data_IF_171208596496
#
_entry.id   IF_171208596496
#
_cell.length_a   1.000
_cell.length_b   1.000
_cell.length_c   1.000
_cell.angle_alpha   90.00
_cell.angle_beta   90.00
_cell.angle_gamma   90.00
#
_symmetry.space_group_name_H-M   'P 1'
#
loop_
_entity.id
_entity.type
_entity.pdbx_description
1 polymer ?
#
# COMPACT_ATOMS: atom_id res chain seq x y z
N UNK A 1 -2.07 4.54 -27.58
CA UNK A 1 -1.16 5.26 -28.01
C UNK A 1 -1.74 6.18 -26.54
N UNK A 2 -2.89 6.78 -25.78
CA UNK A 2 -3.16 7.05 -24.84
C UNK A 2 -2.76 6.57 -23.43
N UNK A 3 -2.87 5.50 -23.01
CA UNK A 3 -2.46 4.40 -22.42
C UNK A 3 -1.00 4.21 -22.17
N UNK A 4 -0.43 4.42 -23.20
CA UNK A 4 1.26 4.50 -22.80
C UNK A 4 1.69 5.35 -22.53
N UNK A 5 1.35 6.70 -23.09
CA UNK A 5 1.66 8.11 -22.98
C UNK A 5 1.39 8.15 -21.26
N UNK A 6 -0.06 7.81 -20.70
CA UNK A 6 -1.28 8.02 -19.21
C UNK A 6 0.55 7.41 -18.44
N UNK A 7 0.92 6.39 -18.68
CA UNK A 7 2.30 5.16 -18.19
C UNK A 7 2.93 5.86 -17.92
N UNK A 8 3.73 6.26 -19.16
CA UNK A 8 5.02 6.77 -19.26
C UNK A 8 5.18 8.44 -18.47
N UNK A 9 3.82 9.15 -18.84
CA UNK A 9 3.97 10.67 -17.61
C UNK A 9 3.65 9.98 -16.47
N UNK A 10 3.26 9.11 -16.12
CA UNK A 10 3.01 8.64 -14.63
C UNK A 10 4.55 8.33 -13.79
N UNK A 11 5.33 7.60 -14.60
CA UNK A 11 6.56 7.09 -14.34
C UNK A 11 7.25 7.77 -14.27
N UNK A 12 7.65 8.67 -15.15
CA UNK A 12 8.64 10.42 -15.03
C UNK A 12 8.03 10.95 -14.15
N UNK A 13 6.77 11.57 -13.99
CA UNK A 13 6.62 12.18 -12.70
C UNK A 13 6.66 12.27 -11.40
N UNK A 14 6.61 10.45 -11.19
CA UNK A 14 6.85 9.57 -9.71
C UNK A 14 8.73 9.82 -9.40
N UNK A 15 9.17 9.69 -10.37
CA UNK A 15 10.69 9.74 -10.08
C UNK A 15 11.31 11.02 -10.30
N UNK A 16 10.63 11.81 -11.02
CA UNK A 16 10.93 13.24 -10.78
C UNK A 16 9.96 13.64 -9.81
N UNK A 17 9.73 13.56 -8.80
CA UNK A 17 8.85 13.95 -7.10
C UNK A 17 9.80 13.15 -6.45
N UNK A 18 10.55 12.12 -6.80
CA UNK A 18 11.03 11.47 -5.90
C UNK A 18 12.30 12.05 -5.74
N UNK A 19 13.15 12.05 -7.17
CA UNK A 19 14.68 13.39 -6.89
C UNK A 19 14.49 14.72 -6.57
N UNK A 20 12.90 14.91 -6.79
CA UNK A 20 12.59 16.54 -5.60
C UNK A 20 13.09 16.37 -4.60
N UNK A 21 11.98 15.44 -4.30
CA UNK A 21 11.89 14.99 -2.26
C UNK A 21 12.68 14.95 -1.95
N UNK A 22 14.18 14.08 -2.31
CA UNK A 22 14.98 13.93 -2.07
C UNK A 22 16.18 14.90 -1.69
N UNK A 23 16.27 15.77 -2.18
CA UNK A 23 17.42 17.07 -1.95
C UNK A 23 16.75 17.66 -0.85
N UNK A 24 15.79 17.49 -0.02
CA UNK A 24 15.26 17.94 1.31
C UNK A 24 16.49 18.43 2.60
N UNK A 25 16.55 19.70 3.12
CA UNK A 25 15.30 20.23 3.16
C UNK A 25 15.81 21.11 1.52
N UNK A 26 14.20 21.18 1.02
CA UNK A 26 14.40 22.21 -0.29
C UNK A 26 14.08 23.49 -0.25
N UNK A 27 14.46 24.40 -0.84
CA UNK A 27 14.17 25.94 -1.28
C UNK A 27 12.54 25.61 -1.12
N UNK A 28 11.34 26.73 -0.66
CA UNK A 28 10.04 26.34 -0.75
C UNK A 28 9.44 26.16 -2.29
N UNK A 29 10.00 26.81 -2.85
CA UNK A 29 10.20 26.77 -4.83
C UNK A 29 9.89 24.86 -4.85
N UNK A 30 10.87 24.04 -5.07
CA UNK A 30 11.53 22.64 -5.18
C UNK A 30 10.07 22.03 -4.79
N UNK A 31 9.82 22.25 -3.53
CA UNK A 31 8.79 21.53 -2.83
C UNK A 31 7.10 21.62 -3.31
N UNK A 32 6.95 22.82 -3.74
CA UNK A 32 5.80 22.70 -4.65
C UNK A 32 5.95 22.32 -5.91
N UNK A 33 7.01 22.19 -6.33
CA UNK A 33 7.30 21.50 -7.65
C UNK A 33 6.82 20.04 -7.67
N UNK A 34 8.01 19.38 -6.22
CA UNK A 34 7.63 18.25 -6.44
C UNK A 34 6.19 17.30 -5.96
N UNK A 35 5.40 18.39 -5.37
CA UNK A 35 4.24 17.90 -4.99
C UNK A 35 3.16 18.34 -6.06
N UNK A 36 3.44 18.99 -7.21
CA UNK A 36 2.50 19.13 -8.62
C UNK A 36 3.23 18.16 -9.32
N UNK A 37 4.78 17.98 -9.19
CA UNK A 37 4.76 16.83 -9.92
C UNK A 37 4.30 15.45 -9.46
N UNK A 38 3.89 15.29 -8.33
CA UNK A 38 3.90 14.01 -7.73
C UNK A 38 1.97 13.88 -7.56
N UNK A 39 1.29 15.01 -7.92
CA UNK A 39 -0.23 15.19 -8.49
C UNK A 39 -0.34 14.32 -9.61
N UNK A 40 0.27 15.25 -10.71
CA UNK A 40 0.25 14.93 -11.84
C UNK A 40 1.00 13.48 -12.32
N UNK A 41 1.71 12.73 -11.66
CA UNK A 41 1.89 11.22 -11.12
C UNK A 41 0.68 10.40 -11.03
N UNK A 42 0.14 10.68 -9.90
CA UNK A 42 -1.35 10.46 -9.35
C UNK A 42 -2.57 10.15 -10.44
N UNK A 43 -2.93 11.34 -10.85
CA UNK A 43 -3.76 11.59 -11.82
C UNK A 43 -3.52 11.12 -13.32
N UNK A 44 -2.18 10.86 -13.81
CA UNK A 44 -2.03 9.72 -14.67
C UNK A 44 -1.73 8.87 -15.12
N UNK A 45 -1.58 8.10 -13.64
CA UNK A 45 -1.51 6.79 -12.78
C UNK A 45 -2.90 5.84 -12.95
N UNK A 46 -3.67 7.38 -12.47
CA UNK A 46 -5.42 6.72 -12.61
C UNK A 46 -5.91 6.47 -13.67
N UNK A 47 -5.68 7.65 -14.61
CA UNK A 47 -5.89 7.60 -16.07
C UNK A 47 -5.69 6.34 -16.67
N UNK A 48 -4.34 5.82 -16.55
CA UNK A 48 -3.93 4.35 -17.12
C UNK A 48 -4.86 3.41 -16.22
N UNK A 49 -4.72 3.09 -14.81
CA UNK A 49 -5.71 2.11 -14.46
C UNK A 49 -6.67 2.16 -14.63
N UNK A 50 -7.65 3.26 -15.22
CA UNK A 50 -8.90 3.17 -15.72
C UNK A 50 -9.45 2.52 -16.94
N UNK A 51 -7.98 2.90 -17.49
CA UNK A 51 -8.78 1.84 -18.85
C UNK A 51 -7.92 0.29 -18.78
N UNK A 52 -7.12 -0.20 -17.51
CA UNK A 52 -6.25 -1.13 -17.61
C UNK A 52 -7.83 -1.94 -16.68
N UNK A 53 -8.30 -1.52 -15.61
CA UNK A 53 -8.60 -2.23 -14.38
C UNK A 53 -10.77 -1.96 -15.09
N UNK A 54 -11.25 -1.07 -15.73
CA UNK A 54 -12.65 -1.27 -16.23
C UNK A 54 -12.53 -1.76 -17.32
N UNK A 55 -13.12 -3.07 -17.70
CA UNK A 55 -12.99 -4.18 -19.06
C UNK A 55 -14.59 -4.18 -19.72
N UNK A 56 -15.44 -3.09 -20.14
CA UNK A 56 -17.07 -2.92 -20.62
C UNK A 56 -17.41 -3.13 -18.86
N UNK A 57 -18.23 -3.99 -18.64
CA UNK A 57 -19.09 -4.03 -17.53
C UNK A 57 -18.68 -5.02 -16.36
N UNK A 58 -17.05 -5.14 -17.00
CA UNK A 58 -16.44 -6.19 -15.59
C UNK A 58 -15.30 -5.09 -14.96
N UNK A 59 -14.03 -5.92 -13.85
CA UNK A 59 -13.69 -5.65 -13.40
C UNK A 59 -12.23 -6.59 -13.82
N UNK A 60 -11.45 -6.35 -13.93
CA UNK A 60 -9.92 -6.86 -14.46
C UNK A 60 -9.21 -6.35 -12.62
N UNK A 61 -8.76 -7.61 -12.31
CA UNK A 61 -7.89 -8.04 -10.89
C UNK A 61 -7.00 -8.96 -10.83
N UNK A 62 -5.92 -9.09 -12.38
CA UNK A 62 -5.43 -9.95 -12.26
C UNK A 62 -4.10 -9.10 -11.10
N UNK A 63 -2.98 -9.78 -10.77
CA UNK A 63 -2.23 -9.95 -9.65
C UNK A 63 -1.09 -8.47 -9.99
N UNK A 64 -0.76 -7.97 -11.17
CA UNK A 64 -0.15 -6.53 -11.15
C UNK A 64 -0.77 -5.71 -11.62
N UNK A 65 -1.93 -6.09 -12.12
CA UNK A 65 -3.20 -4.39 -12.11
C UNK A 65 -3.51 -4.32 -10.78
N UNK A 66 -3.84 -5.48 -10.15
CA UNK A 66 -4.39 -5.16 -8.38
C UNK A 66 -3.29 -4.63 -7.74
N UNK A 67 -1.52 -4.89 -7.94
CA UNK A 67 -0.36 -4.70 -7.30
C UNK A 67 -0.17 -2.82 -8.05
N UNK A 68 -0.27 -2.36 -9.02
CA UNK A 68 -0.58 -1.66 -9.55
C UNK A 68 -1.74 -0.24 -9.19
N UNK A 69 -2.86 -0.64 -8.97
CA UNK A 69 -4.11 -0.27 -7.71
C UNK A 69 -3.85 -0.19 -6.69
N UNK A 70 -3.10 -0.93 -5.26
CA UNK A 70 -2.57 -0.72 -4.56
C UNK A 70 -1.37 0.29 -4.26
N UNK A 71 -0.23 0.35 -5.81
CA UNK A 71 0.81 0.96 -5.88
C UNK A 71 0.00 2.71 -5.32
N UNK A 72 -1.22 2.47 -6.84
CA UNK A 72 -1.40 3.98 -6.81
C UNK A 72 -2.07 4.16 -5.31
N UNK A 73 -2.70 3.85 -4.47
CA UNK A 73 -4.00 3.86 -3.55
C UNK A 73 -1.94 4.00 -2.60
N UNK A 74 -1.46 3.67 -2.79
CA UNK A 74 -0.25 4.09 -1.40
C UNK A 74 0.35 5.47 -1.82
N UNK A 75 0.31 5.74 -3.24
CA UNK A 75 0.83 7.08 -3.38
C UNK A 75 0.02 8.20 -3.34
N UNK A 76 -1.41 8.11 -3.22
CA UNK A 76 -2.27 9.02 -3.21
C UNK A 76 -2.12 9.36 -1.73
N UNK A 77 -2.23 8.24 -0.56
CA UNK A 77 -2.34 8.45 0.97
C UNK A 77 -0.87 9.26 1.03
N UNK A 78 0.15 8.74 0.62
CA UNK A 78 1.66 9.14 0.68
C UNK A 78 1.21 10.57 0.47
N UNK A 79 0.45 11.05 -0.84
CA UNK A 79 0.54 12.70 -1.11
C UNK A 79 -0.31 13.24 -0.48
N UNK A 80 -1.39 12.96 0.25
CA UNK A 80 -2.61 13.47 0.98
C UNK A 80 -2.05 13.41 2.48
N UNK A 81 -1.02 12.66 3.10
CA UNK A 81 -0.21 12.88 4.21
C UNK A 81 1.06 13.99 4.22
N UNK A 82 1.41 14.37 3.00
CA UNK A 82 2.52 15.41 2.60
C UNK A 82 1.85 16.95 2.58
N UNK A 83 0.78 16.75 2.01
CA UNK A 83 -0.35 17.84 2.26
C UNK A 83 -1.19 18.15 3.66
N UNK A 84 -1.20 17.48 4.41
CA UNK A 84 -1.07 16.99 5.64
C UNK A 84 0.35 17.43 6.49
N UNK A 85 0.52 18.03 7.06
CA UNK A 85 2.26 18.66 7.50
C UNK A 85 2.27 17.48 8.35
N UNK A 86 2.94 16.53 7.69
CA UNK A 86 3.12 14.95 8.69
C UNK A 86 4.42 14.85 7.57
N UNK A 87 5.87 14.84 8.69
CA UNK A 87 6.47 14.52 7.84
C UNK A 87 7.28 12.94 7.47
N UNK A 88 6.79 12.83 6.31
CA UNK A 88 6.76 11.41 5.51
C UNK A 88 7.26 11.32 4.17
N UNK A 89 8.43 12.71 3.78
CA UNK A 89 9.02 13.14 2.96
C UNK A 89 9.88 12.01 2.72
N UNK A 90 10.56 11.17 3.92
CA UNK A 90 11.71 10.33 3.35
C UNK A 90 10.70 8.77 3.05
N UNK A 91 9.94 8.73 3.53
CA UNK A 91 8.95 7.44 2.75
C UNK A 91 8.76 7.95 1.50
N UNK A 92 8.53 8.84 0.90
CA UNK A 92 7.54 9.10 -0.41
C UNK A 92 9.02 8.65 -1.34
N UNK A 93 9.86 9.73 -0.85
CA UNK A 93 11.19 9.37 -1.86
C UNK A 93 11.47 7.70 -2.13
N UNK A 94 11.14 6.67 -1.09
CA UNK A 94 11.74 5.40 -1.32
C UNK A 94 10.46 4.76 -1.62
N UNK A 95 9.54 5.61 -1.57
CA UNK A 95 8.00 4.69 -2.40
C UNK A 95 7.63 5.11 -3.75
N UNK A 96 7.81 6.23 -4.45
CA UNK A 96 7.90 6.98 -5.57
C UNK A 96 8.35 5.71 -6.62
N UNK A 97 9.52 5.27 -6.29
CA UNK A 97 10.26 4.96 -7.52
C UNK A 97 9.47 3.10 -7.24
N UNK A 98 9.38 2.69 -6.38
CA UNK A 98 8.54 1.29 -5.84
C UNK A 98 7.06 1.03 -6.92
N UNK A 99 6.42 2.57 -6.68
CA UNK A 99 5.51 2.88 -7.93
C UNK A 99 5.23 3.02 -8.98
N UNK A 100 6.38 3.85 -9.44
CA UNK A 100 6.70 3.42 -10.80
C UNK A 100 6.75 2.12 -11.45
N UNK A 101 7.52 1.35 -10.34
CA UNK A 101 8.21 0.22 -10.97
C UNK A 101 7.06 -1.05 -11.11
N UNK A 102 5.56 -0.28 -10.44
CA UNK A 102 4.44 -1.25 -10.23
C UNK A 102 3.90 -1.10 -11.68
N UNK A 103 3.62 0.27 -12.07
CA UNK A 103 3.42 0.32 -13.70
C UNK A 103 3.97 -0.54 -14.35
N UNK A 104 5.21 -0.35 -14.34
CA UNK A 104 6.07 -1.37 -15.59
C UNK A 104 6.15 -2.51 -15.58
N UNK A 105 5.70 -3.14 -14.68
CA UNK A 105 5.19 -4.69 -14.07
C UNK A 105 3.71 -4.56 -14.49
N UNK A 106 2.61 -4.11 -14.53
CA UNK A 106 1.84 -4.37 -14.60
C UNK A 106 1.83 -4.23 -16.38
N UNK A 107 2.51 -3.18 -17.07
CA UNK A 107 3.02 -2.99 -18.84
C UNK A 107 3.84 -4.49 -19.15
N UNK A 108 4.65 -4.67 -18.70
CA UNK A 108 5.59 -5.93 -18.81
C UNK A 108 4.86 -7.07 -18.99
N UNK A 109 3.41 -7.38 -18.07
CA UNK A 109 2.28 -8.45 -17.94
C UNK A 109 1.40 -8.30 -17.78
N UNK A 110 0.88 -7.61 -19.08
CA UNK A 110 -0.65 -7.75 -19.33
C UNK A 110 -1.43 -8.86 -18.76
N UNK A 111 -2.40 -9.12 -18.17
CA UNK A 111 -3.40 -9.98 -18.18
C UNK A 111 -4.62 -9.80 -17.63
N UNK A 112 -5.49 -10.15 -18.71
CA UNK A 112 -6.69 -9.78 -18.43
C UNK A 112 -7.99 -11.45 -18.04
N UNK A 113 -6.88 -12.13 -17.63
CA UNK A 113 -7.60 -13.34 -17.01
C UNK A 113 -8.75 -13.49 -16.40
N UNK A 114 -8.41 -12.74 -15.44
CA UNK A 114 -9.24 -12.05 -14.17
C UNK A 114 -10.64 -10.94 -14.11
N UNK A 115 -11.16 -10.88 -14.79
CA UNK A 115 -12.87 -10.30 -15.03
C UNK A 115 -13.60 -10.28 -14.50
N UNK A 116 -14.17 -9.65 -13.30
CA UNK A 116 -15.13 -10.31 -12.40
C UNK A 116 -16.28 -9.21 -12.85
N UNK A 117 -17.62 -10.03 -13.49
CA UNK A 117 -18.37 -9.24 -14.03
C UNK A 117 -19.96 -8.90 -12.71
N UNK A 118 -20.75 -8.44 -12.84
CA UNK A 118 -21.89 -8.15 -11.75
C UNK A 118 -21.63 -7.83 -10.18
N UNK A 119 -20.38 -7.24 -10.40
CA UNK A 119 -20.08 -7.29 -8.73
C UNK A 119 -20.85 -6.30 -7.98
N UNK A 120 -21.69 -6.88 -6.80
CA UNK A 120 -22.55 -6.51 -5.83
C UNK A 120 -21.96 -5.15 -5.22
N UNK A 121 -23.00 -4.15 -4.81
CA UNK A 121 -22.40 -2.97 -4.45
C UNK A 121 -21.56 -3.09 -3.37
N UNK A 122 -21.94 -3.80 -2.06
CA UNK A 122 -21.65 -4.48 -0.87
C UNK A 122 -20.64 -4.76 -1.53
N UNK A 123 -19.89 -5.95 -1.99
CA UNK A 123 -18.99 -6.76 -2.37
C UNK A 123 -17.40 -5.74 -2.61
N UNK A 124 -18.21 -4.63 -4.09
CA UNK A 124 -17.10 -3.61 -4.21
C UNK A 124 -16.60 -2.42 -2.75
N UNK A 125 -17.55 -2.19 -2.04
CA UNK A 125 -17.37 -1.53 -0.72
C UNK A 125 -16.22 -2.21 -0.06
N UNK A 126 -16.90 -3.85 0.18
CA UNK A 126 -15.75 -4.52 0.56
C UNK A 126 -14.34 -4.63 0.38
N UNK A 127 -13.89 -4.23 -1.33
CA UNK A 127 -12.98 -4.51 -2.01
C UNK A 127 -12.18 -3.11 -2.12
N UNK A 128 -13.03 -2.45 -1.74
CA UNK A 128 -12.35 -0.60 -1.50
C UNK A 128 -11.87 -0.47 -0.57
N UNK A 129 -12.50 -0.76 0.60
CA UNK A 129 -11.82 -1.00 2.01
C UNK A 129 -10.63 -1.78 2.04
N UNK A 130 -11.00 -2.98 1.56
CA UNK A 130 -9.43 -3.70 1.80
C UNK A 130 -8.31 -3.30 0.65
N UNK A 131 -8.62 -2.84 -0.39
CA UNK A 131 -7.63 -1.89 -0.76
C UNK A 131 -6.58 -1.01 -0.23
N UNK A 132 -7.88 0.11 0.53
CA UNK A 132 -7.36 1.45 1.38
C UNK A 132 -7.06 0.65 2.81
N UNK A 133 -7.31 -0.01 3.01
CA UNK A 133 -6.34 -1.14 4.29
C UNK A 133 -4.83 -1.42 4.13
N UNK A 134 -4.57 -2.01 3.24
CA UNK A 134 -3.84 -2.73 2.86
C UNK A 134 -2.94 -1.48 2.67
N UNK A 135 -3.33 -0.41 1.97
CA UNK A 135 -2.03 0.30 1.15
C UNK A 135 -1.35 1.20 2.45
N UNK A 136 -2.79 1.00 3.78
CA UNK A 136 -2.45 2.04 4.78
C UNK A 136 -1.23 1.23 5.39
N UNK A 137 -1.87 -0.51 5.59
CA UNK A 137 -0.64 -1.03 6.38
C UNK A 137 0.66 -1.44 5.50
N UNK A 138 0.62 -1.26 4.19
CA UNK A 138 2.37 -1.14 3.15
C UNK A 138 2.83 0.39 4.18
N UNK A 139 2.35 1.41 4.06
CA UNK A 139 3.16 2.61 4.52
C UNK A 139 3.39 2.24 5.73
N UNK A 140 3.17 1.68 6.95
CA UNK A 140 3.10 1.58 7.95
C UNK A 140 4.43 0.75 8.19
N UNK A 141 4.12 -0.48 7.32
CA UNK A 141 4.92 -1.98 7.49
C UNK A 141 6.56 -0.72 6.62
N UNK A 142 6.47 0.08 6.19
CA UNK A 142 7.55 0.90 5.41
C UNK A 142 8.38 1.69 6.68
N UNK A 143 7.18 2.51 7.31
CA UNK A 143 7.27 3.35 7.94
C UNK A 143 8.09 2.58 9.31
N UNK A 144 7.64 1.77 9.89
CA UNK A 144 8.47 0.11 10.69
C UNK A 144 9.85 -0.09 10.72
N UNK A 145 10.37 -0.55 9.38
CA UNK A 145 11.54 -0.61 8.62
C UNK A 145 12.46 0.20 8.57
N UNK A 146 11.94 1.60 8.17
CA UNK A 146 12.84 2.75 8.63
C UNK A 146 12.83 3.23 9.52
N UNK A 147 12.13 3.02 10.81
CA UNK A 147 12.15 2.92 12.04
C UNK A 147 13.24 1.84 12.70
N UNK A 148 13.15 0.73 12.07
CA UNK A 148 14.11 0.02 12.81
C UNK A 148 15.08 0.00 11.99
N UNK A 149 15.99 0.61 10.75
CA UNK A 149 16.80 0.56 10.73
C UNK A 149 17.58 1.95 11.19
N UNK A 150 16.89 3.41 11.43
CA UNK A 150 16.81 4.35 12.59
C UNK A 150 17.81 3.84 13.98
N UNK A 151 16.56 2.92 14.26
CA UNK A 151 17.03 2.16 15.81
C UNK A 151 18.20 1.36 15.61
N UNK A 152 18.64 0.84 14.93
CA UNK A 152 20.00 0.03 14.63
C UNK A 152 21.08 1.18 13.99
N UNK A 153 21.00 2.20 13.55
CA UNK A 153 21.96 3.28 13.31
C UNK A 153 22.71 4.26 14.46
N UNK A 154 21.66 4.41 15.66
CA UNK A 154 21.70 4.92 16.48
C UNK A 154 22.28 4.28 17.58
N UNK A 155 21.83 2.73 18.01
CA UNK A 155 22.68 1.79 19.08
C UNK A 155 24.11 1.09 18.35
N UNK A 156 24.80 1.60 17.12
CA UNK A 156 26.10 1.79 16.61
C UNK A 156 26.97 2.93 16.98
N UNK A 157 26.19 3.89 17.44
CA UNK A 157 26.52 5.08 17.14
C UNK A 157 26.85 5.42 15.63
N UNK A 158 26.48 5.51 14.73
CA UNK A 158 26.42 5.30 13.25
C UNK A 158 25.48 6.81 13.39
N UNK A 159 26.18 8.01 12.06
CA UNK A 159 25.16 8.87 12.42
C UNK A 159 24.16 8.65 11.63
N UNK A 160 22.49 8.96 11.87
CA UNK A 160 21.36 8.54 11.07
C UNK A 160 21.22 9.81 10.25
N UNK A 161 20.93 9.20 8.63
CA UNK A 161 20.53 10.55 7.70
C UNK A 161 19.37 11.10 8.37
N UNK A 162 20.49 12.70 8.07
CA UNK A 162 19.66 13.99 8.11
C UNK A 162 18.11 14.14 7.96
N UNK A 163 17.50 13.69 6.78
CA UNK A 163 16.43 13.55 6.42
C UNK A 163 15.25 12.72 6.98
N UNK A 164 15.62 11.80 8.26
CA UNK A 164 14.28 11.01 8.70
C UNK A 164 13.77 12.26 10.26
N UNK A 165 12.90 11.94 10.20
CA UNK A 165 12.38 12.48 11.16
C UNK A 165 12.73 12.08 12.80
N UNK A 166 12.78 12.51 14.07
CA UNK A 166 12.34 11.82 15.23
C UNK A 166 11.82 10.76 15.19
N UNK A 167 12.45 9.54 15.88
CA UNK A 167 12.39 7.95 16.35
C UNK A 167 10.96 8.21 16.83
N UNK A 168 10.50 9.35 17.65
CA UNK A 168 9.13 9.20 18.45
C UNK A 168 8.16 9.66 17.22
N UNK A 169 8.23 10.68 16.71
CA UNK A 169 8.10 10.87 15.51
C UNK A 169 7.47 9.80 14.74
N UNK A 170 8.00 9.13 13.70
CA UNK A 170 8.12 8.27 13.04
C UNK A 170 6.73 6.68 13.50
N UNK A 171 7.42 6.74 15.03
CA UNK A 171 6.53 5.68 15.81
C UNK A 171 5.45 5.83 15.99
N UNK A 172 4.95 7.01 16.23
CA UNK A 172 3.41 7.92 16.25
C UNK A 172 3.14 7.36 14.94
N UNK A 173 3.44 8.26 13.85
CA UNK A 173 2.83 7.82 12.45
C UNK A 173 2.63 6.82 12.11
N UNK A 174 3.89 5.19 12.28
CA UNK A 174 3.34 4.18 12.01
C UNK A 174 2.12 3.82 12.97
N UNK A 175 1.92 4.29 14.48
CA UNK A 175 0.63 3.48 14.93
C UNK A 175 -0.83 4.31 14.52
N UNK A 176 -0.84 5.47 14.42
CA UNK A 176 -1.85 6.30 13.50
C UNK A 176 -2.24 5.49 12.27
N UNK A 177 -1.63 5.32 11.31
CA UNK A 177 -1.68 4.38 10.21
C UNK A 177 -2.09 3.19 10.33
N UNK A 178 -1.22 2.65 11.12
CA UNK A 178 -1.73 0.86 11.58
C UNK A 178 -3.63 0.68 12.06
N UNK A 179 -3.48 1.87 13.25
CA UNK A 179 -4.45 1.80 13.97
C UNK A 179 -5.96 1.88 12.89
N UNK A 180 -5.49 3.17 11.73
CA UNK A 180 -6.59 3.23 10.51
C UNK A 180 -6.90 2.23 9.94
N UNK A 181 -5.70 1.56 9.29
CA UNK A 181 -5.99 0.05 8.73
C UNK A 181 -6.49 -0.39 9.44
N UNK A 182 -6.72 -0.78 10.61
CA UNK A 182 -6.85 -2.40 11.50
C UNK A 182 -8.62 -2.16 11.51
N UNK A 183 -9.07 -0.37 11.65
CA UNK A 183 -10.48 -0.20 11.63
C UNK A 183 -11.34 -0.57 10.32
N UNK A 184 -10.21 0.16 8.93
CA UNK A 184 -10.60 -0.16 7.77
C UNK A 184 -10.56 -1.64 7.52
N UNK A 185 -9.74 -2.88 7.87
CA UNK A 185 -9.77 -4.13 7.66
C UNK A 185 -10.61 -4.83 8.43
N UNK A 186 -11.54 -4.77 9.53
CA UNK A 186 -12.10 -4.55 10.66
C UNK A 186 -13.44 -4.81 9.87
N UNK A 187 -13.96 -3.22 8.84
CA UNK A 187 -15.42 -3.13 8.15
C UNK A 187 -14.85 -3.94 7.13
N UNK A 188 -14.05 -3.84 6.36
CA UNK A 188 -13.91 -4.92 5.53
C UNK A 188 -13.92 -6.35 5.73
N UNK A 189 -13.57 -7.01 6.68
CA UNK A 189 -13.75 -8.39 7.00
C UNK A 189 -15.24 -8.66 7.46
N UNK A 190 -16.08 -7.36 8.04
CA UNK A 190 -17.31 -7.51 8.73
C UNK A 190 -18.17 -7.52 7.30
N UNK A 191 -17.94 -6.79 6.63
CA UNK A 191 -18.81 -6.95 5.01
C UNK A 191 -18.72 -7.99 3.83
N UNK A 192 -16.91 -8.44 3.80
CA UNK A 192 -16.74 -10.04 3.75
C UNK A 192 -17.79 -10.80 4.02
N UNK A 193 -18.05 -10.77 5.13
CA UNK A 193 -18.64 -12.45 6.10
C UNK A 193 -20.19 -11.87 5.40
N UNK A 194 -20.45 -10.98 4.94
CA UNK A 194 -22.00 -10.69 4.90
C UNK A 194 -22.25 -10.42 3.48
N UNK A 195 -21.22 -10.86 2.91
CA UNK A 195 -21.31 -10.71 0.94
C UNK A 195 -20.72 -12.25 0.09
N UNK A 196 -19.88 -12.76 0.54
CA UNK A 196 -19.59 -14.09 0.57
C UNK A 196 -20.04 -14.76 1.01
N UNK A 197 -21.35 -15.19 0.49
CA UNK A 197 -21.67 -16.46 1.08
C UNK A 197 -21.76 -18.41 0.68
N UNK A 198 -20.93 -18.34 -0.83
CA UNK A 198 -19.96 -19.53 -0.78
C UNK A 198 -18.50 -19.25 -0.72
N UNK A 199 -18.02 -19.68 0.63
CA UNK A 199 -16.74 -20.00 1.37
C UNK A 199 -16.59 -21.73 0.77
N UNK A 200 -17.35 -22.67 0.26
CA UNK A 200 -17.22 -23.22 -0.32
C UNK A 200 -16.22 -23.33 -1.66
N UNK A 201 -15.98 -22.62 -2.20
CA UNK A 201 -15.05 -21.85 -3.56
C UNK A 201 -13.48 -22.28 -2.79
N UNK A 202 -12.80 -23.75 -3.07
CA UNK A 202 -11.39 -23.44 -2.07
C UNK A 202 -10.15 -22.77 -1.91
N UNK A 203 -10.48 -21.64 -3.30
CA UNK A 203 -9.95 -20.51 -3.31
C UNK A 203 -9.92 -19.17 -2.55
N UNK A 204 -11.08 -19.64 -1.45
CA UNK A 204 -11.19 -18.43 -1.07
C UNK A 204 -10.59 -18.13 0.61
N UNK A 205 -11.21 -19.64 0.84
CA UNK A 205 -10.23 -20.29 2.73
C UNK A 205 -9.03 -19.43 2.82
N UNK A 206 -8.21 -20.20 2.06
CA UNK A 206 -7.04 -19.18 2.32
C UNK A 206 -6.81 -17.60 2.34
N UNK A 207 -7.26 -17.35 1.81
CA UNK A 207 -7.10 -15.44 1.99
C UNK A 207 -8.07 -15.24 2.91
N UNK A 208 -9.23 -16.09 3.63
CA UNK A 208 -10.25 -15.71 4.56
C UNK A 208 -8.73 -15.38 6.36
N UNK A 209 -8.38 -16.87 6.21
CA UNK A 209 -7.56 -17.52 6.93
C UNK A 209 -6.55 -16.47 7.32
N UNK A 210 -5.41 -16.06 5.94
CA UNK A 210 -4.92 -14.99 6.48
C UNK A 210 -5.13 -14.07 6.67
N UNK A 211 -6.28 -13.31 6.25
CA UNK A 211 -6.94 -12.31 6.93
C UNK A 211 -7.17 -12.31 8.09
N UNK A 212 -7.80 -13.15 8.92
CA UNK A 212 -8.27 -12.98 10.02
C UNK A 212 -7.46 -13.21 10.93
N UNK A 213 -6.03 -13.89 10.45
CA UNK A 213 -4.76 -14.28 11.35
C UNK A 213 -3.80 -12.79 11.59
N UNK A 214 -4.26 -12.26 10.52
CA UNK A 214 -3.23 -10.72 9.92
C UNK A 214 -4.19 -9.95 11.58
N UNK A 215 -5.30 -9.76 10.93
CA UNK A 215 -6.47 -9.23 11.99
C UNK A 215 -6.29 -9.50 13.44
N UNK A 216 -5.78 -10.63 13.99
CA UNK A 216 -5.57 -11.20 15.06
C UNK A 216 -3.80 -10.35 15.90
N UNK A 217 -2.93 -10.41 14.83
CA UNK A 217 -2.14 -9.72 14.96
C UNK A 217 -1.79 -8.51 15.10
N UNK A 218 -2.63 -7.73 14.64
CA UNK A 218 -2.94 -6.07 14.40
C UNK A 218 -3.94 -5.44 15.53
N UNK A 219 -5.08 -6.79 16.07
CA UNK A 219 -5.91 -6.58 17.13
C UNK A 219 -4.60 -7.02 18.63
N UNK A 220 -3.55 -7.81 18.59
CA UNK A 220 -2.88 -7.84 19.59
C UNK A 220 -2.23 -6.86 19.45
N UNK A 221 -1.32 -5.53 18.59
CA UNK A 221 -0.77 -5.14 18.64
C UNK A 221 -1.34 -3.70 19.32
N UNK A 222 -2.45 -3.69 19.15
CA UNK A 222 -3.61 -2.26 19.26
C UNK A 222 -3.81 -2.35 20.83
N UNK A 223 -4.28 -3.47 21.15
CA UNK A 223 -4.06 -4.09 22.63
C UNK A 223 -2.84 -3.88 23.29
N UNK A 224 -2.20 -4.32 22.66
CA UNK A 224 -0.32 -4.30 23.54
C UNK A 224 -0.48 -2.71 24.26
N UNK A 225 -0.72 -1.88 22.84
CA UNK A 225 -0.04 -0.43 22.74
C UNK A 225 -1.01 -0.18 23.88
N UNK A 226 -2.15 0.02 23.94
CA UNK A 226 -2.69 1.00 24.87
C UNK A 226 -3.02 0.11 26.41
N UNK A 227 -2.62 -1.15 26.68
CA UNK A 227 -2.57 -1.81 27.85
C UNK A 227 -1.35 -1.90 28.59
N UNK A 228 -0.41 -2.09 27.53
CA UNK A 228 1.37 -2.44 27.83
C UNK A 228 2.53 -0.99 27.80
N UNK A 229 2.00 -0.89 26.81
CA UNK A 229 2.64 1.01 26.69
C UNK A 229 3.36 0.16 25.43
N UNK A 230 3.31 -0.74 23.81
CA UNK A 230 4.07 -1.32 23.57
C UNK A 230 4.53 -0.39 22.48
N UNK A 231 6.03 -0.26 22.41
CA UNK A 231 6.83 0.62 21.65
C UNK A 231 8.19 0.15 20.66
N UNK A 232 8.86 0.54 20.06
CA UNK A 232 9.66 0.24 18.81
C UNK A 232 9.92 -1.18 18.29
N UNK A 233 10.61 -2.23 19.03
CA UNK A 233 11.03 -3.10 18.28
C UNK A 233 9.79 -4.43 18.46
N UNK A 234 8.61 -3.90 19.42
CA UNK A 234 7.72 -4.96 19.70
C UNK A 234 6.48 -4.42 18.35
N UNK A 235 6.57 -3.44 18.45
CA UNK A 235 5.36 -2.20 17.54
C UNK A 235 5.94 -2.50 16.12
N UNK A 236 7.10 -2.65 15.65
CA UNK A 236 7.83 -3.11 14.54
C UNK A 236 7.82 -4.60 14.13
N UNK A 237 7.55 -5.58 14.71
CA UNK A 237 7.45 -6.65 14.61
C UNK A 237 6.32 -6.98 14.31
N UNK A 238 5.35 -6.70 15.14
CA UNK A 238 3.66 -7.17 15.05
C UNK A 238 3.26 -6.23 13.63
N UNK A 239 3.58 -4.92 13.19
CA UNK A 239 3.05 -4.36 12.13
C UNK A 239 3.70 -4.99 10.56
N UNK A 240 5.27 -5.59 10.92
CA UNK A 240 5.90 -6.31 9.79
C UNK A 240 5.08 -7.77 9.63
N UNK A 241 5.11 -8.61 10.53
CA UNK A 241 4.40 -9.95 10.66
C UNK A 241 2.57 -10.07 9.88
N UNK A 242 1.88 -8.44 10.67
CA UNK A 242 0.48 -8.71 10.22
C UNK A 242 0.71 -8.13 8.79
N UNK A 243 1.84 -7.64 7.94
CA UNK A 243 1.62 -6.98 6.60
C UNK A 243 1.75 -8.16 6.07
N UNK A 244 3.18 -9.02 6.26
CA UNK A 244 3.33 -9.88 5.86
C UNK A 244 2.27 -10.78 5.56
N UNK A 245 1.57 -11.58 6.23
CA UNK A 245 0.46 -12.46 6.67
C UNK A 245 -0.85 -11.86 5.61
N UNK A 246 -0.80 -9.92 5.60
CA UNK A 246 -2.15 -9.78 4.18
C UNK A 246 -1.51 -10.00 3.10
N UNK A 247 -0.09 -9.95 3.01
CA UNK A 247 0.56 -10.05 1.31
C UNK A 247 0.76 -11.56 0.86
N UNK A 248 0.78 -12.38 2.11
CA UNK A 248 0.67 -13.83 1.44
C UNK A 248 -0.77 -14.06 1.27
N UNK A 249 -1.43 -13.88 1.87
CA UNK A 249 -3.42 -14.10 1.70
C UNK A 249 -3.65 -13.15 0.35
N UNK A 250 -3.31 -12.45 0.34
CA UNK A 250 -3.79 -11.59 -0.91
C UNK A 250 -2.81 -11.94 -2.51
N UNK A 251 -1.54 -11.67 -2.33
CA UNK A 251 -0.62 -11.87 -3.53
C UNK A 251 -0.33 -13.49 -3.89
N UNK A 252 -0.01 -14.12 -2.35
CA UNK A 252 0.54 -15.54 -2.68
C UNK A 252 -0.11 -16.18 -3.15
N UNK A 253 -1.60 -16.00 -3.02
CA UNK A 253 -2.74 -17.06 -3.79
C UNK A 253 -2.97 -16.47 -5.35
N UNK A 254 -3.09 -15.41 -5.45
CA UNK A 254 -2.57 -14.95 -6.83
C UNK A 254 -1.61 -14.99 -7.22
N UNK A 255 -0.58 -15.16 -7.08
CA UNK A 255 1.03 -15.51 -7.50
C UNK A 255 0.99 -17.20 -8.07
N UNK A 256 0.63 -17.74 -7.06
CA UNK A 256 0.67 -19.44 -7.47
C UNK A 256 -0.61 -19.70 -8.21
N UNK A 257 -1.56 -18.75 -8.65
CA UNK A 257 -2.64 -19.31 -9.66
C UNK A 257 -2.30 -19.18 -10.61
N UNK A 258 -1.81 -17.75 -11.25
CA UNK A 258 -1.99 -16.69 -12.02
C UNK A 258 -0.47 -17.29 -12.72
N UNK A 259 0.31 -17.29 -12.00
CA UNK A 259 1.73 -17.22 -12.75
C UNK A 259 2.43 -18.79 -12.32
N UNK A 260 2.23 -19.54 -11.71
CA UNK A 260 2.93 -21.28 -11.58
C UNK A 260 2.05 -21.86 -11.83
N UNK A 261 0.52 -21.96 -11.95
CA UNK A 261 -0.44 -22.90 -12.55
C UNK A 261 -1.18 -22.63 -13.62
N UNK A 262 -1.06 -21.46 -13.92
CA UNK A 262 -1.40 -20.84 -15.01
C UNK A 262 -3.51 -21.21 -15.05
N UNK A 263 -3.65 -21.32 -14.01
CA UNK A 263 -5.18 -22.22 -14.28
C UNK A 263 -6.11 -20.96 -14.35
N UNK A 264 -5.85 -19.66 -14.31
CA UNK A 264 -7.34 -18.43 -14.35
C UNK A 264 -6.96 -17.86 -15.83
#
# INVERSE_FOLDING_TARGET
MLLTLANLTAIASYIGAALGLARWPAPGGRRTLSMGLFAVAIAAHAAGLYQTTFLGDGYNFSVFNAGSLVAWCVALLLWLLLVAPRPVESLAVAVLPLVAAAIVLELAFPNQRLVIQNVPAGLRLHIALAIVAYSLFAIAALQALFLAFAERKLRRHRPVLHFLPPLPTMESVMFQLTLLAFILLTLSLALGALYIADIDAQHLAHKIAFSVLAWFVFATLVAGRWHYGWRGRHAIKYVTAGFLLLGFGFFGSKIVLELILQRI
#
